data_IF_812354227430
#
_entry.id   IF_812354227430
#
_cell.length_a   1.000
_cell.length_b   1.000
_cell.length_c   1.000
_cell.angle_alpha   90.00
_cell.angle_beta   90.00
_cell.angle_gamma   90.00
#
_symmetry.space_group_name_H-M   'P 1'
#
loop_
_entity.id
_entity.type
_entity.pdbx_description
1 polymer ?
#
# COMPACT_ATOMS: atom_id res chain seq x y z
N UNK A 1 9.64 19.48 -9.02
CA UNK A 1 9.45 18.33 -9.18
C UNK A 1 10.23 17.49 -8.78
N UNK A 2 11.48 17.81 -8.83
CA UNK A 2 12.99 16.82 -8.12
C UNK A 2 12.79 16.63 -6.86
N UNK A 3 11.87 17.55 -5.58
CA UNK A 3 11.55 17.83 -4.47
C UNK A 3 11.08 16.30 -3.89
N UNK A 4 9.83 16.15 -4.82
CA UNK A 4 8.51 15.48 -4.64
C UNK A 4 8.52 13.62 -4.91
N UNK A 5 9.95 13.64 -5.84
CA UNK A 5 10.19 12.07 -6.49
C UNK A 5 11.39 11.67 -5.24
N UNK A 6 11.73 12.42 -4.99
CA UNK A 6 13.12 12.53 -3.61
C UNK A 6 12.39 12.26 -2.38
N UNK A 7 11.71 13.43 -2.11
CA UNK A 7 10.45 13.08 -0.76
C UNK A 7 10.06 11.36 -0.37
N UNK A 8 8.96 10.74 -1.88
CA UNK A 8 8.72 9.69 -1.83
C UNK A 8 9.29 8.55 -1.78
N UNK A 9 10.62 8.77 -2.15
CA UNK A 9 11.91 7.65 -1.74
C UNK A 9 12.22 7.71 -0.62
N UNK A 10 12.49 8.78 -0.09
CA UNK A 10 13.01 8.78 1.40
C UNK A 10 11.57 8.16 2.03
N UNK A 11 10.55 8.43 2.02
CA UNK A 11 9.18 8.06 2.74
C UNK A 11 9.20 6.51 2.33
N UNK A 12 9.23 5.89 1.39
CA UNK A 12 9.28 4.32 0.83
C UNK A 12 10.69 3.79 1.32
N UNK A 13 11.61 4.37 1.58
CA UNK A 13 12.81 3.76 2.39
C UNK A 13 13.06 3.27 3.88
N UNK A 14 11.37 4.62 4.53
CA UNK A 14 11.18 4.73 5.84
C UNK A 14 10.47 3.63 5.84
N UNK A 15 9.73 3.42 4.82
CA UNK A 15 8.69 2.72 5.59
C UNK A 15 8.57 1.25 5.00
N UNK A 16 9.87 0.80 3.75
CA UNK A 16 10.16 -0.56 3.82
C UNK A 16 11.14 -0.86 4.69
N UNK A 17 11.71 -0.03 5.85
CA UNK A 17 12.53 -0.71 7.18
C UNK A 17 11.21 -1.04 7.79
N UNK A 18 10.20 -0.62 7.95
CA UNK A 18 9.30 -0.97 9.27
C UNK A 18 8.48 -2.32 7.99
N UNK A 19 8.29 -1.80 7.02
CA UNK A 19 7.24 -3.06 6.57
C UNK A 19 8.49 -4.29 5.81
N UNK A 20 9.56 -4.68 6.64
CA UNK A 20 10.93 -5.49 6.23
C UNK A 20 10.36 -5.93 4.69
N UNK A 21 10.98 -5.03 3.38
CA UNK A 21 10.27 -5.30 1.99
C UNK A 21 11.55 -4.53 1.63
N UNK A 22 11.55 -4.19 0.18
CA UNK A 22 12.55 -3.43 -0.50
C UNK A 22 11.53 -2.10 -0.83
N UNK A 23 12.29 -0.84 -0.85
CA UNK A 23 11.32 0.09 -1.06
C UNK A 23 10.19 0.14 -2.77
N UNK A 24 10.46 -0.36 -3.66
CA UNK A 24 9.85 -1.08 -4.23
C UNK A 24 8.51 -1.84 -4.19
N UNK A 25 8.59 -2.36 -3.07
CA UNK A 25 7.77 -2.65 -2.60
C UNK A 25 6.26 -2.64 -1.82
N UNK A 26 6.87 -1.35 -1.70
CA UNK A 26 5.83 -0.62 -0.69
C UNK A 26 4.94 0.27 -1.75
N UNK A 27 3.54 0.17 -1.42
CA UNK A 27 2.45 1.05 -2.18
C UNK A 27 1.93 2.07 -0.94
N UNK A 28 1.61 2.96 -1.29
CA UNK A 28 1.26 4.03 -0.63
C UNK A 28 -0.43 4.50 -1.57
N UNK A 29 -1.53 3.87 -0.71
CA UNK A 29 -2.53 4.54 -1.11
C UNK A 29 -3.03 5.30 0.07
N UNK A 30 -3.50 6.35 -1.18
CA UNK A 30 -4.00 7.85 -0.01
C UNK A 30 -5.61 8.09 -0.28
N UNK A 31 -6.54 7.90 0.48
CA UNK A 31 -7.59 8.54 0.50
C UNK A 31 -7.67 10.21 0.95
N UNK A 32 -8.45 10.88 -0.10
CA UNK A 32 -8.39 12.02 0.15
C UNK A 32 -9.78 12.37 0.92
N UNK A 33 -9.59 13.09 2.03
CA UNK A 33 -10.61 13.57 3.01
C UNK A 33 -10.32 14.78 3.55
N UNK A 34 -11.25 15.70 4.20
CA UNK A 34 -10.92 16.98 5.17
C UNK A 34 -11.07 16.66 6.39
N UNK A 35 -9.85 16.09 6.79
CA UNK A 35 -9.77 15.75 8.21
C UNK A 35 -9.74 17.24 9.28
N UNK A 36 -10.83 16.90 9.78
CA UNK A 36 -11.33 18.03 10.62
C UNK A 36 -10.15 18.45 11.90
N UNK A 37 -9.63 17.06 12.52
CA UNK A 37 -9.23 16.97 13.69
C UNK A 37 -8.14 15.65 13.47
N UNK A 38 -6.60 16.01 14.31
CA UNK A 38 -5.69 14.82 14.03
C UNK A 38 -5.95 14.11 15.23
N UNK A 39 -6.99 14.24 15.76
CA UNK A 39 -7.44 13.11 17.35
C UNK A 39 -7.68 12.39 16.57
N UNK A 40 -8.58 12.28 15.18
CA UNK A 40 -9.24 11.33 14.37
C UNK A 40 -8.52 10.05 14.31
N UNK A 41 -7.00 10.16 14.19
CA UNK A 41 -6.21 8.96 13.87
C UNK A 41 -5.67 8.63 15.12
N UNK A 42 -5.56 9.27 16.41
CA UNK A 42 -5.53 8.79 17.93
C UNK A 42 -6.73 7.59 17.81
N UNK A 43 -7.94 7.88 17.61
CA UNK A 43 -8.97 7.83 17.66
C UNK A 43 -9.42 6.03 17.21
N UNK A 44 -8.87 6.60 15.82
CA UNK A 44 -8.36 4.95 14.67
C UNK A 44 -7.69 4.26 14.84
N UNK A 45 -6.60 4.63 15.58
CA UNK A 45 -5.43 3.58 15.92
C UNK A 45 -6.50 2.59 17.39
N UNK A 46 -6.84 3.79 18.33
CA UNK A 46 -7.40 3.01 19.54
C UNK A 46 -8.49 2.05 19.52
N UNK A 47 -9.55 2.42 18.08
CA UNK A 47 -10.69 1.59 17.59
C UNK A 47 -10.21 0.57 17.07
N UNK A 48 -8.81 0.03 16.08
CA UNK A 48 -8.54 -0.63 15.63
C UNK A 48 -7.69 -1.89 16.76
N UNK A 49 -6.89 -1.36 18.02
CA UNK A 49 -6.52 -1.97 18.84
C UNK A 49 -7.27 -2.75 19.66
N UNK A 50 -8.37 -1.92 20.38
CA UNK A 50 -9.93 -2.86 20.74
C UNK A 50 -10.29 -3.39 20.40
N UNK A 51 -10.97 -2.77 19.00
CA UNK A 51 -12.13 -3.57 18.46
C UNK A 51 -11.33 -5.03 17.70
N UNK A 52 -10.22 -4.61 16.92
CA UNK A 52 -9.71 -5.69 16.20
C UNK A 52 -8.39 -6.30 16.81
N UNK A 53 -8.00 -5.90 18.29
CA UNK A 53 -6.84 -6.27 18.26
C UNK A 53 -5.84 -6.34 17.90
N UNK A 54 -5.74 -5.26 16.97
CA UNK A 54 -4.70 -4.82 16.15
C UNK A 54 -3.36 -4.54 17.04
N UNK A 55 -1.89 -4.80 17.19
CA UNK A 55 -0.77 -4.08 17.78
C UNK A 55 -0.62 -2.92 16.83
N UNK A 56 -0.42 -1.59 17.78
CA UNK A 56 0.42 -0.24 16.54
C UNK A 56 1.66 -0.18 17.73
N UNK A 57 2.34 0.60 16.99
CA UNK A 57 3.53 1.54 17.18
C UNK A 57 3.72 2.68 15.89
N UNK A 58 4.09 3.60 17.29
CA UNK A 58 4.24 5.01 16.54
C UNK A 58 5.42 5.00 15.78
N UNK A 59 5.61 5.02 14.67
CA UNK A 59 6.58 5.50 13.68
C UNK A 59 7.00 7.68 14.08
N UNK A 60 8.12 7.71 14.73
CA UNK A 60 8.31 9.12 14.07
C UNK A 60 9.43 9.08 13.43
N UNK A 61 8.92 10.64 13.01
CA UNK A 61 9.13 11.17 11.45
C UNK A 61 9.40 10.62 9.96
N UNK A 62 9.84 11.36 8.93
CA UNK A 62 9.83 10.95 7.91
C UNK A 62 9.22 10.43 7.16
N UNK A 63 8.00 10.06 7.55
CA UNK A 63 6.43 9.70 6.54
C UNK A 63 5.42 10.76 5.85
N UNK A 64 6.05 12.20 6.03
CA UNK A 64 5.58 13.18 5.62
C UNK A 64 4.71 13.29 6.60
N UNK A 65 4.17 12.91 7.65
CA UNK A 65 3.19 12.94 8.89
C UNK A 65 3.58 11.72 9.73
N UNK A 66 2.61 12.12 10.64
CA UNK A 66 2.73 10.86 12.19
C UNK A 66 2.63 9.28 11.21
N UNK A 67 3.29 8.64 11.59
CA UNK A 67 2.78 7.35 11.29
C UNK A 67 2.54 6.47 12.51
N UNK A 68 1.94 4.97 11.81
CA UNK A 68 1.40 4.31 12.91
C UNK A 68 1.48 2.84 12.09
N UNK A 69 2.26 1.91 12.42
CA UNK A 69 2.62 0.39 12.07
C UNK A 69 1.55 -0.25 12.62
N UNK A 70 0.72 -0.54 12.13
CA UNK A 70 -0.09 -2.05 12.53
C UNK A 70 0.40 -3.10 12.13
N UNK A 71 0.37 -3.92 13.35
CA UNK A 71 0.94 -5.49 12.81
C UNK A 71 -0.67 -6.25 13.16
N UNK A 72 -0.71 -7.63 12.46
CA UNK A 72 -1.46 -8.35 13.07
C UNK A 72 -0.56 -10.34 12.79
N UNK A 73 -0.63 -11.43 13.13
CA UNK A 73 -0.53 -12.43 12.93
C UNK A 73 -0.60 -12.87 10.98
N UNK A 74 -1.26 -12.09 10.24
CA UNK A 74 -1.27 -12.10 8.88
C UNK A 74 -0.19 -11.15 8.33
N UNK A 75 -0.39 -9.89 8.64
CA UNK A 75 0.33 -8.59 8.25
C UNK A 75 0.19 -7.70 8.66
N UNK A 76 1.14 -6.78 8.17
CA UNK A 76 1.70 -5.33 8.38
C UNK A 76 1.37 -4.28 7.26
N UNK A 77 0.83 -2.98 7.79
CA UNK A 77 0.41 -1.50 7.07
C UNK A 77 1.08 -0.87 7.93
N UNK A 78 1.32 0.49 7.49
CA UNK A 78 1.36 1.63 7.95
C UNK A 78 0.06 2.68 7.76
N UNK A 79 -0.43 3.37 8.49
CA UNK A 79 -1.03 4.38 8.39
C UNK A 79 -0.03 5.45 8.64
N UNK A 80 -0.41 6.44 7.75
CA UNK A 80 0.35 7.95 7.91
C UNK A 80 -1.11 8.89 8.55
N UNK A 81 -0.77 9.83 9.34
CA UNK A 81 -1.73 11.61 9.27
C UNK A 81 -1.19 12.36 8.13
N UNK A 82 -2.58 12.65 7.65
CA UNK A 82 -2.42 13.74 6.70
C UNK A 82 -3.20 14.88 6.55
N UNK A 83 -3.49 15.83 6.81
CA UNK A 83 -4.25 17.14 6.46
C UNK A 83 -5.07 17.02 5.72
N UNK A 84 -4.70 16.15 4.29
CA UNK A 84 -6.07 16.09 2.98
C UNK A 84 -6.30 14.85 3.17
N UNK A 85 -6.05 13.56 4.17
CA UNK A 85 -7.14 12.15 4.54
C UNK A 85 -6.00 11.05 4.96
N UNK A 86 -6.92 10.30 4.60
CA UNK A 86 -5.72 8.61 5.35
C UNK A 86 -5.30 8.30 4.26
N UNK A 87 -3.48 8.32 4.48
CA UNK A 87 -2.67 7.54 3.46
C UNK A 87 -2.21 6.23 4.25
N UNK A 88 -2.18 5.06 3.40
CA UNK A 88 -1.79 3.56 4.22
C UNK A 88 -0.75 3.28 2.78
N UNK A 89 0.48 2.83 3.99
CA UNK A 89 1.40 2.24 3.18
C UNK A 89 1.54 1.06 3.49
N UNK A 90 1.64 0.12 2.39
CA UNK A 90 1.46 -1.28 2.42
C UNK A 90 2.34 -2.25 1.94
N UNK A 91 2.98 -3.37 1.73
CA UNK A 91 3.40 -4.79 0.99
C UNK A 91 2.76 -4.88 -0.30
N UNK A 92 2.91 -4.05 -1.82
CA UNK A 92 2.88 -4.77 -2.76
C UNK A 92 2.71 -6.71 -2.83
N UNK A 93 1.86 -6.92 -3.24
CA UNK A 93 1.49 -8.43 -3.66
C UNK A 93 1.03 -8.78 -1.80
N UNK A 94 0.76 -8.57 -0.91
CA UNK A 94 0.33 -8.85 0.03
C UNK A 94 -1.37 -8.61 0.20
N UNK A 95 -2.11 -9.80 -0.06
CA UNK A 95 -3.13 -10.06 -0.12
C UNK A 95 -3.99 -10.27 1.08
N UNK A 96 -3.02 -10.50 2.38
CA UNK A 96 -3.29 -10.46 3.56
C UNK A 96 -3.70 -8.68 3.91
N UNK A 97 -2.24 -7.97 3.33
CA UNK A 97 -3.07 -6.48 3.81
C UNK A 97 -3.97 -6.33 2.76
N UNK A 98 -4.76 -6.45 1.37
CA UNK A 98 -5.40 -6.15 1.00
C UNK A 98 -7.20 -6.68 1.54
N UNK A 99 -7.19 -7.78 1.80
CA UNK A 99 -8.31 -8.10 2.16
C UNK A 99 -8.86 -8.12 3.71
N UNK A 100 -7.59 -8.11 4.36
CA UNK A 100 -7.55 -8.33 5.77
C UNK A 100 -7.52 -6.52 6.35
N UNK A 101 -6.36 -6.06 6.26
CA UNK A 101 -5.75 -4.63 7.39
C UNK A 101 -6.33 -3.32 6.65
N UNK A 102 -6.29 -2.89 5.12
CA UNK A 102 -6.83 -2.02 4.35
C UNK A 102 -8.74 -1.81 5.26
N UNK A 103 -9.39 -3.42 4.64
CA UNK A 103 -10.71 -3.28 4.56
C UNK A 103 -11.25 -2.26 5.82
N UNK A 104 -10.24 -2.79 7.07
CA UNK A 104 -11.10 -2.62 8.55
C UNK A 104 -10.26 -1.04 8.41
N UNK A 105 -9.45 -0.65 8.31
CA UNK A 105 -8.70 -0.07 8.44
C UNK A 105 -10.06 1.33 7.73
N UNK A 106 -10.36 1.42 6.79
CA UNK A 106 -10.60 2.23 5.62
C UNK A 106 -12.62 2.12 6.99
N UNK A 107 -12.79 0.86 7.16
CA UNK A 107 -14.30 0.74 7.71
C UNK A 107 -14.52 1.71 8.62
N UNK A 108 -13.21 1.46 9.88
CA UNK A 108 -13.13 2.33 11.29
C UNK A 108 -12.79 3.62 10.76
N UNK A 109 -12.05 4.14 9.71
CA UNK A 109 -12.27 5.55 9.50
C UNK A 109 -13.61 5.97 9.43
N UNK A 110 -14.04 5.45 8.34
CA UNK A 110 -15.70 5.99 7.66
C UNK A 110 -16.70 5.90 8.89
N UNK A 111 -16.07 5.27 9.93
CA UNK A 111 -17.44 4.84 10.93
C UNK A 111 -17.00 6.13 12.33
N UNK A 112 -15.60 6.69 12.49
CA UNK A 112 -14.96 7.50 13.34
C UNK A 112 -15.56 9.01 12.77
N UNK A 113 -15.79 8.82 10.98
CA UNK A 113 -15.87 10.25 10.24
C UNK A 113 -17.33 10.45 10.06
N UNK A 114 -18.05 9.54 9.90
CA UNK A 114 -19.88 9.15 9.46
C UNK A 114 -20.94 10.12 10.85
N UNK A 115 -19.58 9.80 11.97
CA UNK A 115 -20.81 10.50 13.57
C UNK A 115 -20.55 12.35 13.04
N UNK A 116 -19.49 12.57 12.51
CA UNK A 116 -19.08 14.10 12.40
C UNK A 116 -19.90 14.60 10.53
N UNK A 117 -19.95 13.72 9.58
CA UNK A 117 -20.38 14.77 7.69
C UNK A 117 -21.14 14.20 8.08
N UNK A 118 -22.19 15.04 7.85
CA UNK A 118 -23.80 15.29 6.76
C UNK A 118 -23.21 15.29 5.53
N UNK A 119 -23.27 14.02 4.92
CA UNK A 119 -23.87 14.49 3.40
C UNK A 119 -23.15 14.90 2.43
N UNK A 120 -22.18 14.59 1.91
CA UNK A 120 -22.17 14.67 0.27
C UNK A 120 -20.52 15.22 -0.26
N UNK A 121 -19.82 15.80 0.47
CA UNK A 121 -18.49 16.75 -0.15
C UNK A 121 -17.04 15.59 0.19
N UNK A 122 -17.36 14.25 0.24
CA UNK A 122 -15.98 13.17 -0.64
C UNK A 122 -15.63 13.32 -1.95
N UNK A 123 -14.85 14.54 -2.28
CA UNK A 123 -13.80 13.74 -3.25
C UNK A 123 -12.93 12.57 -3.27
N UNK A 124 -13.87 11.50 -3.74
CA UNK A 124 -13.71 9.86 -3.50
C UNK A 124 -12.19 9.47 -4.51
N UNK A 125 -11.22 10.90 -4.41
CA UNK A 125 -10.35 10.93 -4.90
C UNK A 125 -9.35 9.80 -4.00
N UNK A 126 -8.82 8.20 -4.63
CA UNK A 126 -7.28 7.77 -4.41
C UNK A 126 -6.61 8.11 -4.89
N UNK A 127 -5.50 8.43 -4.67
CA UNK A 127 -4.26 8.18 -5.12
C UNK A 127 -3.72 7.17 -4.53
N UNK A 128 -2.90 6.34 -5.88
CA UNK A 128 -2.21 5.04 -5.48
C UNK A 128 -0.69 5.40 -5.66
N UNK A 129 0.16 5.21 -5.05
CA UNK A 129 1.25 6.20 -5.51
C UNK A 129 2.76 4.50 -5.18
N UNK A 130 3.65 4.23 -5.80
CA UNK A 130 4.44 3.09 -5.73
C UNK A 130 5.84 4.03 -6.57
N UNK A 131 6.80 3.05 -6.32
CA UNK A 131 8.28 3.13 -7.46
C UNK A 131 8.12 2.24 -8.15
N UNK A 132 8.52 2.52 -9.34
CA UNK A 132 8.63 1.76 -10.29
C UNK A 132 9.94 1.81 -11.51
N UNK A 133 10.75 0.87 -11.08
CA UNK A 133 12.08 1.07 -11.72
C UNK A 133 13.15 2.41 -11.13
N UNK A 134 12.87 2.90 -10.12
CA UNK A 134 13.43 4.00 -9.25
C UNK A 134 13.09 5.37 -9.43
N UNK A 135 11.47 5.22 -10.41
CA UNK A 135 10.99 6.37 -10.63
C UNK A 135 9.13 6.43 -9.60
N UNK A 136 8.85 7.47 -9.18
CA UNK A 136 7.59 7.49 -8.72
C UNK A 136 6.71 7.69 -9.63
N UNK A 137 5.65 6.68 -9.70
CA UNK A 137 4.24 6.38 -10.29
C UNK A 137 3.62 6.87 -9.26
N UNK A 138 2.54 7.39 -9.92
CA UNK A 138 1.17 7.99 -9.01
C UNK A 138 -0.24 7.86 -10.33
N UNK A 139 -1.29 7.15 -9.46
CA UNK A 139 -2.43 6.58 -10.55
C UNK A 139 -3.42 7.61 -9.52
N UNK A 140 -4.58 7.86 -10.10
CA UNK A 140 -5.74 8.34 -9.59
C UNK A 140 -6.99 8.09 -9.93
N UNK A 141 -7.57 7.18 -9.32
CA UNK A 141 -9.01 6.93 -8.89
C UNK A 141 -10.07 7.11 -8.97
N UNK A 142 -10.14 7.93 -9.78
CA UNK A 142 -12.18 8.88 -9.59
C UNK A 142 -13.17 7.63 -9.69
N UNK A 143 -14.25 7.63 -8.28
CA UNK A 143 -15.18 6.74 -8.10
C UNK A 143 -14.88 5.18 -7.92
N UNK A 144 -13.54 4.95 -7.24
CA UNK A 144 -13.25 3.13 -7.30
C UNK A 144 -14.69 3.07 -6.09
N UNK A 145 -14.75 3.81 -5.17
CA UNK A 145 -15.45 3.63 -3.95
C UNK A 145 -17.11 3.95 -3.87
N UNK A 146 -17.56 4.21 -4.73
CA UNK A 146 -19.48 5.18 -4.72
C UNK A 146 -20.08 4.20 -4.36
N UNK A 147 -19.88 2.68 -5.16
CA UNK A 147 -21.14 2.45 -5.26
C UNK A 147 -20.63 0.19 -4.57
N UNK A 148 -21.69 0.63 -3.42
CA UNK A 148 -21.70 -0.82 -2.60
C UNK A 148 -20.25 -1.08 -1.94
N UNK A 149 -20.34 -0.32 -0.78
CA UNK A 149 -19.58 -1.08 0.42
C UNK A 149 -18.12 -1.91 0.32
N UNK A 150 -17.12 -1.20 -0.26
CA UNK A 150 -15.84 -1.46 -0.06
C UNK A 150 -15.47 -2.64 -0.89
N UNK A 151 -16.16 -3.76 -1.43
CA UNK A 151 -15.69 -4.65 -2.11
C UNK A 151 -15.86 -4.58 -3.59
N UNK A 152 -16.29 -4.00 -4.35
CA UNK A 152 -15.97 -3.25 -5.30
C UNK A 152 -14.98 -2.94 -5.93
N UNK A 153 -14.08 -2.04 -4.69
CA UNK A 153 -12.92 -1.42 -5.25
C UNK A 153 -12.07 -1.91 -4.92
N UNK A 154 -11.70 -2.67 -3.65
CA UNK A 154 -11.01 -4.08 -3.55
C UNK A 154 -10.93 -4.89 -4.61
N UNK A 155 -12.00 -5.18 -5.18
CA UNK A 155 -11.71 -6.19 -6.44
C UNK A 155 -11.13 -5.50 -7.63
N UNK A 156 -11.64 -4.02 -7.87
CA UNK A 156 -10.48 -3.61 -8.86
C UNK A 156 -9.28 -3.62 -8.75
N UNK A 157 -8.35 -3.28 -6.91
CA UNK A 157 -7.43 -3.13 -6.92
C UNK A 157 -6.83 -4.99 -6.78
N UNK A 158 -7.27 -5.90 -6.22
CA UNK A 158 -7.03 -7.25 -6.48
C UNK A 158 -6.81 -7.25 -7.81
N UNK A 159 -7.57 -7.60 -9.06
CA UNK A 159 -7.73 -7.47 -10.12
C UNK A 159 -6.46 -6.72 -10.74
N UNK A 160 -6.22 -5.78 -10.46
CA UNK A 160 -4.89 -5.28 -11.24
C UNK A 160 -3.51 -5.85 -10.02
N UNK A 161 -3.66 -6.27 -9.06
CA UNK A 161 -2.37 -6.95 -8.20
C UNK A 161 -2.64 -8.11 -8.76
N UNK A 162 -3.72 -8.93 -8.95
CA UNK A 162 -3.36 -10.26 -9.75
C UNK A 162 -2.81 -10.03 -10.97
N UNK A 163 -3.12 -9.41 -12.15
CA UNK A 163 -3.10 -9.07 -13.33
C UNK A 163 -1.20 -8.89 -13.00
N UNK A 164 -0.65 -7.83 -12.31
CA UNK A 164 0.68 -7.17 -11.93
C UNK A 164 1.08 -8.80 -11.81
N UNK A 165 0.88 -9.82 -10.93
CA UNK A 165 1.58 -10.97 -10.52
C UNK A 165 1.86 -11.67 -11.07
N UNK A 166 0.82 -11.72 -12.79
CA UNK A 166 0.86 -12.84 -13.26
C UNK A 166 1.82 -12.21 -14.61
N UNK A 167 1.93 -11.11 -14.74
CA UNK A 167 2.98 -10.26 -15.46
C UNK A 167 4.48 -10.36 -14.57
N UNK A 168 4.20 -10.55 -13.17
CA UNK A 168 5.85 -10.62 -12.71
C UNK A 168 6.77 -12.25 -12.92
N UNK A 169 5.49 -12.97 -12.49
CA UNK A 169 5.56 -14.58 -12.48
C UNK A 169 6.03 -15.14 -14.64
N UNK A 170 4.87 -14.76 -15.25
CA UNK A 170 5.83 -14.21 -16.64
C UNK A 170 7.07 -13.53 -17.01
N UNK A 171 7.25 -12.50 -16.85
CA UNK A 171 8.47 -11.74 -16.71
C UNK A 171 9.81 -13.19 -15.93
N UNK A 172 9.32 -13.82 -15.12
CA UNK A 172 10.38 -14.16 -14.11
C UNK A 172 10.45 -15.87 -15.05
N UNK A 173 9.36 -16.43 -15.58
CA UNK A 173 9.63 -17.56 -15.76
C UNK A 173 10.32 -17.10 -17.66
N UNK A 174 10.31 -16.12 -17.89
CA UNK A 174 11.16 -15.82 -19.19
C UNK A 174 12.48 -15.97 -19.53
N UNK A 175 12.52 -15.20 -17.79
CA UNK A 175 14.17 -15.63 -17.22
C UNK A 175 14.76 -16.42 -16.50
N UNK A 176 14.10 -17.09 -16.49
CA UNK A 176 14.46 -18.46 -15.51
C UNK A 176 14.88 -19.87 -17.07
N UNK A 177 14.30 -19.69 -18.15
CA UNK A 177 14.12 -20.03 -19.45
C UNK A 177 15.49 -19.44 -20.37
N UNK A 178 15.58 -18.76 -20.18
CA UNK A 178 17.19 -17.98 -20.50
C UNK A 178 18.39 -18.22 -20.04
N UNK A 179 17.94 -18.51 -18.40
CA UNK A 179 19.21 -19.20 -17.43
C UNK A 179 19.56 -20.48 -17.78
N UNK A 180 18.67 -21.30 -18.05
CA UNK A 180 18.53 -22.62 -18.29
C UNK A 180 19.28 -22.49 -19.72
N UNK A 181 18.46 -22.36 -21.03
CA UNK A 181 19.28 -22.17 -22.09
C UNK A 181 20.75 -22.25 -21.74
N UNK A 182 20.91 -21.13 -21.39
CA UNK A 182 22.51 -20.61 -21.11
C UNK A 182 23.43 -21.53 -20.55
N UNK A 183 22.77 -22.29 -19.36
CA UNK A 183 23.92 -23.10 -18.82
C UNK A 183 23.69 -24.87 -19.09
N UNK A 184 22.77 -24.72 -20.29
CA UNK A 184 22.71 -25.70 -21.21
C UNK A 184 23.90 -25.76 -22.55
N UNK A 185 24.07 -24.94 -22.83
CA UNK A 185 24.92 -24.60 -24.16
C UNK A 185 26.53 -24.19 -23.38
N UNK A 186 26.65 -23.84 -21.88
CA UNK A 186 28.16 -23.99 -21.49
C UNK A 186 28.18 -25.97 -21.38
N UNK A 187 27.36 -26.74 -20.64
CA UNK A 187 27.19 -27.71 -20.25
C UNK A 187 28.00 -28.54 -21.24
N UNK A 188 27.41 -28.37 -22.57
CA UNK A 188 27.57 -28.86 -23.92
C UNK A 188 29.29 -28.21 -24.27
N UNK A 189 29.26 -26.91 -24.02
CA UNK A 189 31.08 -26.78 -24.51
C UNK A 189 31.85 -27.43 -23.97
N UNK A 190 31.55 -27.23 -22.17
CA UNK A 190 32.59 -28.15 -21.33
C UNK A 190 32.54 -29.76 -21.64
N UNK A 191 32.02 -30.17 -22.24
CA UNK A 191 32.07 -32.00 -22.59
C UNK A 191 32.49 -31.94 -24.08
N UNK A 192 32.95 -31.04 -24.90
CA UNK A 192 33.87 -31.12 -25.70
C UNK A 192 34.96 -30.73 -25.84
N UNK A 193 35.26 -30.37 -24.77
CA UNK A 193 37.03 -30.38 -24.27
C UNK A 193 38.05 -31.49 -23.97
#
# INVERSE_FOLDING_TARGET
>A
MYNREKEFKEKFDIAAKHLGVKPEQVISMKRRDTVMSYSQYNDLVQSLEREAGLQYTEIKDGLQGKGYLLTNHKGKIIIVEHETGLEILYIAGSIASLLGLIPLVLQSWRSIRGHFSKRNDFDNDIEIRRLENGHLREEHAHRMFEDFGTLSSISTLLENEIKRLMEDVKNLNSRVDKIEKQLAVKKKKASKK
#
